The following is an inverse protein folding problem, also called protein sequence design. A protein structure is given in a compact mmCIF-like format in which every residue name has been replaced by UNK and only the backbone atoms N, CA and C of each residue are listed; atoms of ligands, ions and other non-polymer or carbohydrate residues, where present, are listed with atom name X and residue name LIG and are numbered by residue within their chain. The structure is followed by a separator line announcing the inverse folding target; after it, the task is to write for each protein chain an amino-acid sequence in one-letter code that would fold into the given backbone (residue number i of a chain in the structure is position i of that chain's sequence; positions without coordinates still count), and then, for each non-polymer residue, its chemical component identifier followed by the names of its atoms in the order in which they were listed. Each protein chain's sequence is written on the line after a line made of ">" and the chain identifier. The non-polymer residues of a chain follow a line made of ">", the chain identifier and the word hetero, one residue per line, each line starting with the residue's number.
data_IF_760951510937
#
_entry.id   IF_760951510937
#
_cell.length_a   1.000
_cell.length_b   1.000
_cell.length_c   1.000
_cell.angle_alpha   90.00
_cell.angle_beta   90.00
_cell.angle_gamma   90.00
#
_symmetry.space_group_name_H-M   'P 1'
#
loop_
_entity.id
_entity.type
_entity.pdbx_description
1 polymer ?
#
# COMPACT_ATOMS: atom_id res chain seq x y z
N UNK A 1 21.25 30.19 6.58
CA UNK A 1 20.89 30.15 5.00
C UNK A 1 20.27 28.88 5.63
N UNK A 2 19.01 28.44 5.78
CA UNK A 2 17.88 27.70 5.61
C UNK A 2 17.85 26.65 4.09
N UNK A 3 18.64 25.70 4.02
CA UNK A 3 18.57 24.81 3.71
C UNK A 3 16.95 24.28 3.10
N UNK A 4 15.84 24.99 2.48
CA UNK A 4 15.14 24.12 1.72
C UNK A 4 15.12 22.93 1.07
N UNK A 5 14.21 22.19 2.37
CA UNK A 5 14.57 20.74 1.91
C UNK A 5 13.10 20.40 1.11
N UNK A 6 13.83 20.26 -0.51
CA UNK A 6 12.77 20.24 -1.11
C UNK A 6 11.96 18.56 -1.08
N UNK A 7 10.95 19.31 -0.17
CA UNK A 7 9.99 17.54 0.09
C UNK A 7 9.61 16.67 -1.38
N UNK A 8 10.15 15.58 -1.14
CA UNK A 8 9.23 14.47 -2.30
C UNK A 8 7.77 14.62 -2.41
N UNK A 9 7.79 14.64 -4.03
CA UNK A 9 6.26 14.66 -4.44
C UNK A 9 5.96 13.50 -4.84
N UNK A 10 4.87 12.76 -4.41
CA UNK A 10 4.43 11.44 -4.61
C UNK A 10 3.42 11.28 -5.47
N UNK A 11 3.06 12.15 -5.92
CA UNK A 11 2.06 12.82 -6.82
C UNK A 11 1.97 11.71 -7.92
N UNK A 12 3.07 11.81 -9.00
CA UNK A 12 3.58 11.20 -9.86
C UNK A 12 3.53 9.39 -9.92
N UNK A 13 3.95 9.17 -8.40
CA UNK A 13 4.12 7.46 -8.59
C UNK A 13 2.39 7.03 -7.77
N UNK A 14 1.76 7.93 -7.23
CA UNK A 14 0.55 7.05 -6.44
C UNK A 14 -0.51 6.97 -7.04
N UNK A 15 -1.43 6.26 -6.59
CA UNK A 15 -2.40 5.74 -7.35
C UNK A 15 -3.28 7.23 -7.02
N UNK A 16 -4.15 7.52 -8.42
CA UNK A 16 -4.95 8.40 -7.68
C UNK A 16 -6.33 8.77 -8.62
N UNK A 17 -7.72 9.35 -8.26
CA UNK A 17 -8.63 8.87 -8.89
C UNK A 17 -8.67 9.56 -10.24
N UNK A 18 -9.42 8.58 -10.73
CA UNK A 18 -9.90 8.33 -12.66
C UNK A 18 -8.39 7.81 -13.68
N UNK A 19 -7.58 7.40 -13.10
CA UNK A 19 -6.28 6.47 -13.43
C UNK A 19 -6.85 5.34 -14.23
N UNK A 20 -6.55 5.36 -15.43
CA UNK A 20 -7.15 3.65 -15.45
C UNK A 20 -6.03 2.43 -14.99
N UNK A 21 -6.93 1.79 -14.54
CA UNK A 21 -6.10 0.17 -13.79
C UNK A 21 -7.17 -0.89 -14.50
N UNK A 22 -6.09 -1.77 -14.37
CA UNK A 22 -6.11 -3.58 -14.85
C UNK A 22 -7.50 -3.92 -13.44
N UNK A 23 -8.33 -4.92 -14.43
CA UNK A 23 -8.94 -5.73 -13.09
C UNK A 23 -8.45 -5.95 -11.99
N UNK A 24 -6.93 -6.61 -12.32
CA UNK A 24 -6.23 -6.88 -11.26
C UNK A 24 -5.59 -5.75 -10.06
N UNK A 25 -5.48 -4.98 -11.04
CA UNK A 25 -5.35 -3.61 -10.18
C UNK A 25 -6.60 -3.30 -9.00
N UNK A 26 -7.54 -3.27 -9.52
CA UNK A 26 -9.00 -3.47 -8.66
C UNK A 26 -8.74 -3.97 -7.64
N UNK A 27 -9.15 -5.77 -8.29
CA UNK A 27 -9.02 -6.77 -7.16
C UNK A 27 -8.04 -6.58 -5.84
N UNK A 28 -7.00 -5.72 -6.36
CA UNK A 28 -5.81 -5.51 -5.04
C UNK A 28 -5.57 -4.16 -4.44
N UNK A 29 -6.62 -3.24 -5.18
CA UNK A 29 -6.96 -2.22 -4.36
C UNK A 29 -8.40 -2.92 -3.61
N UNK A 30 -8.88 -3.08 -3.67
CA UNK A 30 -10.03 -4.07 -3.10
C UNK A 30 -9.62 -4.93 -2.10
N UNK A 31 -8.59 -6.40 -1.90
CA UNK A 31 -8.30 -6.97 -1.60
C UNK A 31 -7.89 -6.46 0.15
N UNK A 32 -7.31 -5.24 -0.42
CA UNK A 32 -6.01 -4.81 0.81
C UNK A 32 -6.59 -3.89 1.60
N UNK A 33 -8.05 -3.16 1.18
CA UNK A 33 -8.95 -2.64 2.13
C UNK A 33 -10.41 -3.26 2.64
N UNK A 34 -10.41 -4.35 1.93
CA UNK A 34 -11.09 -5.66 2.80
C UNK A 34 -10.61 -6.18 3.97
N UNK A 35 -9.52 -6.63 4.06
CA UNK A 35 -8.52 -6.82 4.75
C UNK A 35 -8.85 -5.81 5.66
N UNK A 36 -8.21 -4.62 5.38
CA UNK A 36 -8.23 -3.48 6.87
C UNK A 36 -9.81 -3.28 7.24
N UNK A 37 -11.16 -3.16 6.94
CA UNK A 37 -12.07 -3.04 7.23
C UNK A 37 -12.22 -3.98 8.19
N UNK A 38 -12.12 -5.79 7.87
CA UNK A 38 -12.15 -6.27 8.82
C UNK A 38 -11.40 -5.90 10.13
N UNK A 39 -10.25 -5.28 10.20
CA UNK A 39 -9.68 -4.63 11.11
C UNK A 39 -10.27 -3.42 11.78
N UNK A 40 -11.10 -3.29 11.50
CA UNK A 40 -11.60 -1.69 11.52
C UNK A 40 -12.94 -1.55 12.06
N UNK A 41 -13.59 -2.48 12.44
CA UNK A 41 -14.82 -2.52 12.77
C UNK A 41 -14.99 -2.13 14.31
N UNK A 42 -15.77 -1.04 14.71
CA UNK A 42 -16.10 -0.10 15.97
C UNK A 42 -14.45 0.33 16.28
N UNK A 43 -13.50 0.91 15.46
CA UNK A 43 -12.51 1.08 16.00
C UNK A 43 -11.93 2.62 15.52
N UNK A 44 -11.17 3.12 16.03
CA UNK A 44 -10.57 4.15 15.59
C UNK A 44 -8.63 4.26 14.96
N UNK A 45 -9.47 4.43 13.72
CA UNK A 45 -8.12 3.71 12.76
C UNK A 45 -7.43 4.93 11.81
N UNK A 46 -6.01 4.85 11.95
CA UNK A 46 -5.64 5.91 11.05
C UNK A 46 -4.82 5.31 9.79
N UNK A 47 -4.96 5.45 8.65
CA UNK A 47 -4.58 5.26 7.01
C UNK A 47 -3.38 6.27 7.13
N UNK A 48 -1.88 5.62 7.39
CA UNK A 48 -0.85 6.21 6.82
C UNK A 48 -0.60 6.21 5.20
N UNK A 49 -0.27 7.56 4.22
CA UNK A 49 0.23 7.05 2.96
C UNK A 49 -1.26 6.73 2.23
N UNK A 50 -2.44 7.52 2.44
CA UNK A 50 -3.80 6.98 2.08
C UNK A 50 -3.97 7.92 1.02
N UNK A 51 -3.10 8.79 0.44
CA UNK A 51 -3.31 9.29 -0.82
C UNK A 51 -3.94 10.08 -1.08
N UNK A 52 -5.16 10.14 -2.24
CA UNK A 52 -6.09 11.20 -2.80
C UNK A 52 -7.38 10.50 -2.02
N UNK A 53 -7.24 9.83 -0.58
CA UNK A 53 -8.25 8.78 0.50
C UNK A 53 -9.54 8.19 -0.29
N UNK A 54 -8.72 7.45 -1.69
CA UNK A 54 -10.11 6.06 -2.06
C UNK A 54 -10.71 5.46 -0.89
N UNK A 55 -9.66 5.07 -0.29
CA UNK A 55 -10.08 3.83 0.94
C UNK A 55 -11.03 4.26 1.75
N UNK A 56 -10.81 5.45 2.25
CA UNK A 56 -11.24 6.10 3.48
C UNK A 56 -12.88 6.01 3.88
N UNK A 57 -13.84 5.96 2.67
CA UNK A 57 -15.13 5.98 2.49
C UNK A 57 -15.39 4.60 2.97
N UNK A 58 -14.71 3.57 2.19
CA UNK A 58 -14.98 1.87 2.76
C UNK A 58 -15.02 1.73 4.30
N UNK A 59 -13.75 1.94 4.64
CA UNK A 59 -13.23 1.60 5.89
C UNK A 59 -14.47 3.04 6.41
N UNK A 60 -14.27 3.82 7.15
CA UNK A 60 -15.18 4.40 7.52
C UNK A 60 -16.75 3.78 7.82
N UNK A 61 -17.23 3.02 6.56
CA UNK A 61 -19.07 2.79 6.60
C UNK A 61 -18.39 1.55 8.41
N UNK A 62 -17.41 0.98 8.16
CA UNK A 62 -17.45 0.05 9.50
C UNK A 62 -16.65 0.78 10.31
N UNK A 63 -15.39 1.67 10.83
CA UNK A 63 -15.23 1.96 11.27
C UNK A 63 -15.89 3.16 12.56
N UNK A 64 -15.31 3.53 13.75
CA UNK A 64 -16.08 4.19 14.27
C UNK A 64 -15.42 5.91 14.13
N UNK A 65 -13.95 5.64 13.89
CA UNK A 65 -13.21 7.06 13.11
C UNK A 65 -12.38 6.19 12.14
N UNK A 66 -12.51 7.08 10.96
CA UNK A 66 -11.27 6.94 9.82
C UNK A 66 -10.42 8.45 10.12
N UNK A 67 -9.07 8.67 10.14
CA UNK A 67 -8.32 9.77 9.48
C UNK A 67 -7.38 9.29 8.63
N UNK A 68 -7.19 9.61 7.47
CA UNK A 68 -6.26 10.15 6.19
C UNK A 68 -5.13 10.57 6.53
N UNK A 69 -4.01 10.36 6.94
CA UNK A 69 -2.59 11.10 6.57
C UNK A 69 -1.73 10.70 5.18
N UNK A 70 -1.19 11.68 4.82
CA UNK A 70 -0.35 11.86 3.38
C UNK A 70 0.71 12.61 3.69
N UNK A 71 2.30 12.34 3.27
CA UNK A 71 2.85 13.76 3.39
C UNK A 71 2.68 14.71 2.35
N UNK A 72 2.21 13.99 1.17
CA UNK A 72 1.93 14.86 -0.29
C UNK A 72 1.18 15.55 0.04
N UNK A 73 1.13 16.92 0.13
CA UNK A 73 0.13 17.74 0.17
C UNK A 73 -0.93 18.60 -0.81
N UNK A 74 -0.39 17.99 -2.16
CA UNK A 74 -1.19 17.51 -3.68
C UNK A 74 -2.17 16.19 -3.33
N UNK A 75 -1.91 16.12 -3.15
CA UNK A 75 -2.68 14.39 -2.55
C UNK A 75 -3.92 14.19 -1.69
N UNK A 76 -3.39 15.51 -0.41
CA UNK A 76 -4.30 15.95 0.62
C UNK A 76 -5.57 16.65 -0.04
N UNK A 77 -5.14 18.00 -0.98
CA UNK A 77 -6.13 18.40 -1.63
C UNK A 77 -6.83 18.02 -2.30
N UNK A 78 -6.49 16.72 -2.92
CA UNK A 78 -6.81 15.79 -4.22
C UNK A 78 -8.78 15.20 -3.54
N UNK A 79 -8.16 14.68 -2.44
CA UNK A 79 -8.77 14.08 -1.57
C UNK A 79 -9.68 14.96 -0.96
N UNK A 80 -9.20 16.08 -0.30
CA UNK A 80 -10.24 17.50 0.79
C UNK A 80 -11.35 17.44 -0.38
N UNK A 81 -11.29 17.85 -2.24
CA UNK A 81 -12.33 18.22 -2.99
C UNK A 81 -13.20 17.05 -3.47
N UNK A 82 -12.74 15.85 -3.32
CA UNK A 82 -13.83 14.39 -3.34
C UNK A 82 -14.30 14.17 -2.01
N UNK A 83 -13.73 14.28 -0.87
CA UNK A 83 -14.06 14.10 0.26
C UNK A 83 -14.47 15.23 1.05
N UNK A 84 -15.11 15.82 1.20
CA UNK A 84 -14.95 17.50 2.49
C UNK A 84 -14.93 17.29 3.56
N UNK A 85 -16.16 15.79 3.62
CA UNK A 85 -15.88 15.78 5.46
C UNK A 85 -14.69 14.44 6.31
N UNK A 86 -13.95 13.96 5.09
CA UNK A 86 -13.32 12.85 5.47
C UNK A 86 -12.15 13.28 6.63
N UNK A 87 -11.67 13.58 7.50
CA UNK A 87 -10.19 13.51 8.22
C UNK A 87 -9.36 13.52 8.12
N UNK A 88 -8.49 14.68 7.18
CA UNK A 88 -7.41 14.26 6.38
C UNK A 88 -6.13 15.24 7.41
N UNK A 89 -5.00 14.48 7.31
CA UNK A 89 -3.88 15.61 8.05
C UNK A 89 -2.69 15.35 7.49
N UNK A 90 -1.70 16.30 6.93
CA UNK A 90 -0.52 15.89 6.69
C UNK A 90 0.56 15.57 7.60
N UNK A 91 1.16 14.33 7.44
CA UNK A 91 1.75 14.01 8.30
C UNK A 91 3.20 13.57 7.91
N UNK A 92 4.48 13.21 8.27
CA UNK A 92 5.48 12.27 8.19
C UNK A 92 5.32 10.83 9.02
N UNK A 93 5.43 9.48 8.35
CA UNK A 93 5.24 7.94 9.19
C UNK A 93 5.87 8.39 10.13
N UNK A 94 7.21 9.20 10.05
CA UNK A 94 8.34 8.65 11.17
C UNK A 94 8.28 9.98 12.39
N UNK A 95 6.88 10.54 11.93
CA UNK A 95 6.59 11.77 13.20
C UNK A 95 5.12 11.75 13.50
N UNK A 96 4.65 10.87 13.56
CA UNK A 96 2.92 10.90 13.76
C UNK A 96 2.29 11.98 14.74
N UNK A 97 1.35 12.42 14.57
CA UNK A 97 0.71 14.22 15.24
C UNK A 97 -0.16 13.39 16.30
N UNK A 98 -0.38 11.94 16.63
CA UNK A 98 -0.94 11.45 17.77
C UNK A 98 -0.61 11.39 18.66
N UNK A 99 -1.59 11.21 19.79
CA UNK A 99 -1.03 10.61 21.42
C UNK A 99 -0.61 9.41 20.80
N UNK A 100 0.33 9.01 22.59
CA UNK A 100 0.45 7.67 23.11
C UNK A 100 -1.09 6.78 23.12
N UNK A 101 -1.32 5.32 22.48
CA UNK A 101 -2.05 4.29 22.95
C UNK A 101 -3.65 5.45 22.71
N UNK A 102 -3.67 6.26 21.36
CA UNK A 102 -5.18 6.64 20.82
C UNK A 102 -5.84 5.95 19.97
N UNK A 103 -4.84 5.05 18.97
CA UNK A 103 -5.68 4.60 17.99
C UNK A 103 -5.82 2.92 18.30
N UNK A 104 -6.40 2.20 18.09
CA UNK A 104 -6.91 1.04 17.99
C UNK A 104 -6.89 0.39 16.65
N UNK A 105 -6.23 0.86 15.38
CA UNK A 105 -5.51 0.36 14.18
C UNK A 105 -5.18 1.36 13.51
N UNK A 106 -3.90 0.58 13.31
CA UNK A 106 -2.63 1.71 12.23
C UNK A 106 -2.48 0.99 10.83
N UNK A 107 -2.53 1.23 9.47
CA UNK A 107 -3.13 1.04 8.14
C UNK A 107 -1.57 1.46 7.40
N UNK A 108 -0.71 0.59 6.58
CA UNK A 108 0.23 1.12 5.76
C UNK A 108 0.08 0.64 4.33
N UNK A 109 -1.05 0.85 3.82
CA UNK A 109 -0.98 0.09 2.10
C UNK A 109 -0.39 0.56 1.30
N UNK A 110 0.66 -0.07 0.58
CA UNK A 110 1.34 0.40 -0.56
C UNK A 110 2.26 1.67 -0.48
N UNK A 111 2.93 1.84 0.98
CA UNK A 111 3.59 3.18 1.26
C UNK A 111 4.88 2.97 2.41
N UNK A 112 4.93 2.22 2.85
CA UNK A 112 6.18 1.92 4.00
C UNK A 112 7.46 1.87 2.97
N UNK A 113 7.34 1.43 1.88
CA UNK A 113 8.69 1.75 0.49
C UNK A 113 9.25 3.21 0.33
N UNK A 114 8.56 3.97 0.20
CA UNK A 114 9.26 5.23 0.49
C UNK A 114 9.35 5.71 1.95
N UNK A 115 9.36 4.89 2.99
CA UNK A 115 10.17 5.83 3.95
C UNK A 115 11.49 5.43 4.16
N UNK A 116 11.98 6.82 4.82
CA UNK A 116 13.23 6.50 4.52
C UNK A 116 13.59 5.60 5.94
N UNK A 117 13.80 6.27 6.87
CA UNK A 117 13.58 5.10 8.44
C UNK A 117 11.71 4.43 8.26
N UNK A 118 12.29 3.12 8.10
CA UNK A 118 10.83 2.31 8.67
C UNK A 118 11.13 1.72 10.14
N UNK A 119 12.43 2.21 10.65
CA UNK A 119 12.37 1.48 12.10
C UNK A 119 11.83 3.01 12.78
N UNK A 120 12.14 3.85 12.29
CA UNK A 120 11.04 4.98 13.11
C UNK A 120 10.08 4.96 13.06
N UNK A 121 9.40 4.50 11.74
CA UNK A 121 8.04 4.47 11.18
C UNK A 121 7.20 3.59 12.18
N UNK A 122 7.93 2.66 11.97
CA UNK A 122 7.14 1.06 13.03
C UNK A 122 7.44 1.81 14.87
N UNK A 123 8.62 2.34 15.24
CA UNK A 123 7.67 2.90 16.40
C UNK A 123 6.90 3.86 16.97
N UNK A 124 6.71 5.25 16.09
CA UNK A 124 5.85 5.63 16.31
C UNK A 124 4.16 5.21 15.64
N UNK A 125 4.44 3.82 14.71
CA UNK A 125 2.74 3.35 14.95
C UNK A 125 2.62 2.58 16.08
N UNK A 126 3.67 1.75 17.16
CA UNK A 126 3.40 1.43 18.30
C UNK A 126 3.69 2.33 19.43
N UNK A 127 4.08 3.31 19.06
CA UNK A 127 3.69 4.67 20.13
C UNK A 127 2.00 4.88 20.21
N UNK A 128 1.51 5.18 18.97
CA UNK A 128 0.00 5.66 19.20
C UNK A 128 -1.04 4.52 18.90
N UNK A 129 -0.72 3.28 18.91
CA UNK A 129 -1.47 2.35 18.93
C UNK A 129 -1.68 2.22 20.59
N UNK A 130 -2.66 1.26 20.41
CA UNK A 130 -3.56 0.98 22.05
C UNK A 130 -2.26 -0.25 22.16
N UNK A 131 -2.86 -0.75 24.04
CA UNK A 131 -1.96 -2.18 23.60
C UNK A 131 -2.95 -3.25 23.04
N UNK A 132 -2.93 -3.97 22.65
CA UNK A 132 -3.68 -5.07 22.13
C UNK A 132 -4.17 -4.51 20.59
N UNK A 133 -4.14 -2.84 20.11
CA UNK A 133 -3.76 -2.44 18.94
C UNK A 133 -3.52 -3.05 17.77
N UNK A 134 -3.55 -3.09 16.44
CA UNK A 134 -3.02 -3.51 14.92
C UNK A 134 -2.73 -2.68 14.34
N UNK A 135 -1.50 -3.14 13.57
CA UNK A 135 -0.41 -2.60 12.35
C UNK A 135 -0.96 -3.47 11.45
N UNK A 136 -1.77 -2.94 10.29
CA UNK A 136 -1.40 -3.28 8.90
C UNK A 136 -0.59 -2.99 7.87
N UNK A 137 0.52 -3.94 7.36
CA UNK A 137 1.25 -3.41 6.41
C UNK A 137 0.82 -4.15 5.06
N UNK A 138 1.28 -3.59 3.98
CA UNK A 138 0.63 -3.90 2.56
C UNK A 138 2.04 -3.74 1.71
N UNK A 139 2.60 -4.38 0.98
CA UNK A 139 3.56 -4.30 0.38
C UNK A 139 3.88 -4.87 -1.28
N UNK A 140 3.80 -4.38 -2.41
CA UNK A 140 4.43 -5.66 -3.44
C UNK A 140 5.46 -6.30 -2.86
N UNK A 141 5.65 -7.42 -3.44
CA UNK A 141 6.52 -8.76 -3.03
C UNK A 141 8.09 -8.17 -4.20
N UNK A 142 8.92 -8.05 -3.11
CA UNK A 142 9.95 -7.39 -3.63
C UNK A 142 11.08 -8.97 -4.46
N UNK A 143 10.71 -10.38 -3.62
CA UNK A 143 10.96 -11.59 -3.74
C UNK A 143 10.48 -12.03 -5.15
N UNK A 144 9.75 -11.41 -6.02
CA UNK A 144 9.16 -11.92 -6.73
C UNK A 144 10.02 -12.04 -8.62
N UNK A 145 10.08 -13.05 -9.32
CA UNK A 145 10.99 -12.87 -10.41
C UNK A 145 10.90 -11.22 -11.35
N UNK A 146 9.31 -10.72 -11.31
CA UNK A 146 9.04 -9.93 -12.05
C UNK A 146 8.97 -8.37 -11.44
N UNK A 147 9.59 -8.25 -10.05
CA UNK A 147 9.62 -7.58 -9.62
C UNK A 147 10.26 -5.90 -10.32
N UNK A 148 9.79 -4.60 -10.33
CA UNK A 148 10.00 -3.29 -10.41
C UNK A 148 9.27 -2.14 -9.46
N UNK A 149 10.58 -2.10 -9.32
CA UNK A 149 10.38 -0.77 -7.69
C UNK A 149 10.16 0.76 -8.65
N UNK A 150 9.16 1.20 -7.76
CA UNK A 150 8.58 2.15 -7.62
C UNK A 150 9.94 3.47 -8.27
N UNK A 151 9.85 4.48 -8.73
CA UNK A 151 10.42 5.59 -8.46
C UNK A 151 10.70 6.14 -6.88
N UNK A 152 11.53 6.89 -6.35
CA UNK A 152 11.57 7.11 -5.11
C UNK A 152 11.90 6.20 -3.91
N UNK A 153 11.18 5.23 -4.55
CA UNK A 153 11.46 3.70 -3.49
C UNK A 153 12.29 3.99 -2.97
N UNK A 154 12.74 3.50 -1.42
CA UNK A 154 14.17 3.70 -0.52
C UNK A 154 14.46 2.03 -0.43
N UNK A 155 13.53 1.08 -0.03
CA UNK A 155 13.69 -0.17 0.68
C UNK A 155 12.41 -1.05 -0.02
N UNK A 156 12.09 -1.95 -0.25
CA UNK A 156 11.47 -2.90 -0.09
C UNK A 156 11.81 -3.92 0.75
N UNK A 157 10.79 -4.28 1.90
CA UNK A 157 10.76 -5.15 2.91
C UNK A 157 10.53 -6.80 2.20
N UNK A 158 11.80 -7.79 2.19
CA UNK A 158 11.02 -9.21 2.26
C UNK A 158 10.47 -9.86 2.96
N UNK A 159 9.86 -11.19 2.82
CA UNK A 159 8.92 -11.72 3.96
C UNK A 159 9.81 -11.42 4.83
N UNK A 160 10.88 -12.18 5.43
CA UNK A 160 11.61 -12.50 6.31
C UNK A 160 11.80 -11.24 7.41
N UNK A 161 12.37 -10.05 6.52
CA UNK A 161 12.38 -8.17 6.60
C UNK A 161 11.51 -7.96 7.14
N UNK A 162 10.20 -7.94 6.93
CA UNK A 162 8.92 -7.87 7.25
C UNK A 162 8.50 -8.08 8.53
N UNK A 163 8.86 -9.31 8.77
CA UNK A 163 8.25 -9.96 10.03
C UNK A 163 9.41 -9.40 10.95
N UNK A 164 10.65 -9.41 11.07
CA UNK A 164 11.78 -8.48 11.77
C UNK A 164 11.89 -7.30 12.28
N UNK A 165 10.76 -6.48 10.76
CA UNK A 165 10.35 -5.32 11.72
C UNK A 165 9.47 -5.20 12.97
N UNK A 166 8.34 -6.14 12.49
CA UNK A 166 7.20 -6.12 13.69
C UNK A 166 7.85 -6.72 14.91
N UNK A 167 9.16 -7.61 14.64
CA UNK A 167 9.31 -8.03 15.88
C UNK A 167 10.16 -7.32 16.49
N UNK A 168 10.82 -7.03 16.21
CA UNK A 168 11.85 -5.81 16.77
C UNK A 168 10.99 -4.47 17.93
N UNK A 169 9.81 -4.43 17.24
CA UNK A 169 9.33 -3.38 17.69
C UNK A 169 7.91 -3.71 18.41
N UNK A 170 8.16 -5.14 18.76
CA UNK A 170 7.12 -5.73 20.23
C UNK A 170 5.55 -5.76 19.28
N UNK A 171 5.84 -6.67 18.05
CA UNK A 171 4.12 -7.16 17.73
C UNK A 171 4.20 -8.30 17.45
N UNK A 172 3.43 -9.03 18.13
CA UNK A 172 2.71 -10.33 17.00
C UNK A 172 2.09 -10.22 15.89
N UNK A 173 2.86 -11.06 15.40
CA UNK A 173 2.66 -10.64 13.51
C UNK A 173 2.42 -12.25 12.74
N UNK A 174 1.63 -11.78 11.29
CA UNK A 174 1.07 -12.90 10.98
C UNK A 174 1.62 -11.93 9.71
N UNK A 175 2.69 -12.93 8.59
CA UNK A 175 2.80 -12.43 7.04
C UNK A 175 2.15 -13.26 6.35
N UNK A 176 1.06 -12.92 5.03
CA UNK A 176 0.95 -13.37 4.47
C UNK A 176 0.87 -13.67 2.90
N UNK A 177 0.83 -14.38 1.90
CA UNK A 177 0.56 -13.57 0.36
C UNK A 177 -0.32 -13.52 -0.13
N UNK A 178 -0.90 -13.08 -1.08
CA UNK A 178 -1.70 -13.04 -2.37
C UNK A 178 -1.61 -12.70 -3.18
N UNK A 179 -2.15 -12.64 -4.23
CA UNK A 179 -2.27 -13.04 -5.47
C UNK A 179 -1.21 -13.90 -6.21
N UNK A 180 -1.39 -14.57 -6.60
CA UNK A 180 -0.31 -15.93 -7.14
C UNK A 180 0.15 -15.15 -8.50
N UNK A 181 1.69 -15.44 -8.29
CA UNK A 181 2.32 -15.50 -9.88
C UNK A 181 1.59 -16.39 -10.11
N UNK A 182 1.09 -16.20 -11.58
CA UNK A 182 0.64 -17.21 -12.14
C UNK A 182 2.00 -17.99 -13.11
N UNK A 183 1.52 -19.26 -13.01
CA UNK A 183 2.69 -19.71 -14.55
C UNK A 183 2.28 -19.32 -15.57
N UNK A 184 3.00 -18.47 -16.21
CA UNK A 184 2.59 -17.76 -17.69
C UNK A 184 1.80 -18.94 -18.32
N UNK A 185 0.65 -18.30 -18.79
CA UNK A 185 -0.18 -18.04 -20.22
C UNK A 185 0.83 -18.60 -21.00
N UNK A 186 0.26 -19.17 -22.32
CA UNK A 186 1.30 -19.34 -23.31
C UNK A 186 1.40 -17.80 -24.15
N UNK A 187 0.36 -17.06 -23.73
CA UNK A 187 0.27 -16.13 -24.53
C UNK A 187 1.29 -14.44 -23.53
N UNK A 188 1.54 -15.06 -22.25
CA UNK A 188 2.39 -14.03 -21.57
C UNK A 188 3.97 -14.63 -21.52
N UNK A 189 3.92 -15.84 -21.74
CA UNK A 189 5.10 -16.60 -22.33
C UNK A 189 6.02 -16.03 -23.43
N UNK A 190 4.57 -15.73 -24.68
CA UNK A 190 5.50 -14.77 -25.95
C UNK A 190 5.59 -13.59 -25.47
N UNK A 191 4.99 -13.03 -24.18
CA UNK A 191 5.60 -11.22 -23.84
C UNK A 191 6.37 -11.18 -23.40
N UNK A 192 6.63 -12.61 -22.61
CA UNK A 192 7.84 -12.33 -21.40
C UNK A 192 9.19 -11.91 -22.02
N UNK A 193 9.40 -12.00 -23.09
CA UNK A 193 10.68 -11.40 -23.40
C UNK A 193 10.52 -9.58 -23.40
N UNK A 194 9.56 -9.42 -24.37
CA UNK A 194 9.49 -7.87 -24.09
C UNK A 194 9.29 -7.76 -23.41
N UNK A 195 8.79 -7.63 -22.42
CA UNK A 195 8.56 -7.40 -20.76
C UNK A 195 10.08 -7.35 -20.33
N UNK A 196 10.80 -8.27 -20.30
CA UNK A 196 12.14 -8.38 -19.55
C UNK A 196 12.67 -7.43 -20.23
N UNK A 197 12.75 -7.21 -21.59
CA UNK A 197 13.65 -6.01 -22.25
C UNK A 197 12.99 -4.81 -21.69
N UNK A 198 12.02 -4.72 -22.08
CA UNK A 198 11.40 -3.45 -21.08
C UNK A 198 11.74 -2.61 -20.18
N UNK A 199 12.21 -3.84 -18.91
CA UNK A 199 12.65 -3.31 -17.48
C UNK A 199 13.70 -3.46 -17.59
N UNK A 200 14.56 -3.94 -17.95
CA UNK A 200 16.07 -4.00 -18.38
C UNK A 200 16.39 -2.77 -18.76
N UNK A 201 15.93 -1.88 -19.89
CA UNK A 201 16.31 -1.11 -20.77
C UNK A 201 15.15 0.03 -19.92
N UNK A 202 14.96 0.24 -18.54
CA UNK A 202 13.80 1.48 -18.28
C UNK A 202 13.21 2.04 -19.16
N UNK A 203 12.74 0.79 -19.93
CA UNK A 203 11.62 1.31 -21.11
C UNK A 203 9.73 1.73 -20.56
N UNK A 204 9.52 1.40 -19.42
CA UNK A 204 8.86 1.27 -18.58
C UNK A 204 8.39 3.06 -18.20
N UNK A 205 7.76 3.18 -18.82
CA UNK A 205 7.19 4.76 -18.31
C UNK A 205 7.32 5.07 -16.62
N UNK A 206 8.01 5.84 -15.86
CA UNK A 206 8.39 6.16 -14.32
C UNK A 206 7.17 6.55 -14.16
N UNK A 207 6.03 7.57 -14.95
CA UNK A 207 5.03 8.17 -14.32
C UNK A 207 3.95 7.35 -14.58
N UNK A 208 2.79 7.42 -13.63
CA UNK A 208 1.51 6.86 -13.43
C UNK A 208 0.76 7.23 -14.79
N UNK A 209 0.53 7.97 -15.18
CA UNK A 209 0.23 8.90 -16.31
C UNK A 209 0.46 8.01 -17.56
N UNK A 210 1.99 8.46 -17.60
CA UNK A 210 2.40 7.43 -18.97
C UNK A 210 2.01 5.82 -18.76
N UNK A 211 2.13 5.55 -17.56
CA UNK A 211 1.69 3.71 -17.61
C UNK A 211 0.11 3.14 -17.87
N UNK A 212 -0.26 4.52 -17.61
CA UNK A 212 -1.95 4.60 -17.71
C UNK A 212 -2.26 4.42 -19.48
N UNK A 213 -1.56 5.16 -20.43
CA UNK A 213 -1.39 5.83 -21.67
C UNK A 213 -0.86 4.52 -22.67
N UNK A 214 -0.15 3.86 -22.03
CA UNK A 214 0.35 2.50 -22.45
C UNK A 214 -0.74 1.42 -22.37
N UNK A 215 -1.03 0.97 -21.46
CA UNK A 215 -1.95 0.22 -20.80
C UNK A 215 -3.36 0.79 -21.60
N UNK A 216 -4.02 1.61 -22.32
CA UNK A 216 -4.85 2.14 -22.81
C UNK A 216 -4.65 1.60 -24.30
N UNK A 217 -3.42 1.34 -24.89
CA UNK A 217 -3.27 1.52 -26.16
C UNK A 217 -3.14 0.18 -26.10
N UNK A 218 -2.48 -0.82 -25.34
CA UNK A 218 -2.18 -1.97 -25.18
C UNK A 218 -4.09 -3.34 -25.05
N UNK A 219 -4.58 -2.24 -23.84
CA UNK A 219 -5.64 -3.02 -23.49
C UNK A 219 -7.47 -2.30 -23.87
N UNK A 220 -7.44 -0.92 -24.51
CA UNK A 220 -8.32 -0.34 -25.10
C UNK A 220 -8.78 -0.27 -23.75
N UNK A 221 -10.25 0.18 -23.54
CA UNK A 221 -10.83 1.28 -22.19
C UNK A 221 -11.30 0.43 -21.48
N UNK A 222 -9.93 0.92 -20.43
CA UNK A 222 -10.23 0.08 -18.79
C UNK A 222 -10.85 1.03 -17.85
N UNK A 223 -11.87 0.28 -16.70
CA UNK A 223 -11.84 0.90 -15.81
C UNK A 223 -11.06 1.79 -15.26
N UNK A 224 -11.17 2.63 -14.24
CA UNK A 224 -10.82 4.15 -13.99
C UNK A 224 -10.84 3.56 -12.43
N UNK A 225 -9.50 3.93 -11.22
CA UNK A 225 -9.66 4.31 -10.55
C UNK A 225 -10.41 5.31 -9.34
N UNK A 226 -11.22 4.94 -8.31
CA UNK A 226 -12.12 5.35 -7.81
C UNK A 226 -12.12 5.11 -6.24
N UNK A 227 -13.13 5.51 -5.05
CA UNK A 227 -14.03 5.05 -4.20
C UNK A 227 -14.12 3.07 -4.39
N UNK A 228 -13.55 2.79 -2.89
CA UNK A 228 -13.60 1.29 -3.35
C UNK A 228 -14.56 1.25 -2.53
N UNK A 229 -15.32 -0.38 -3.08
CA UNK A 229 -16.48 -0.75 -2.70
C UNK A 229 -16.38 -1.92 -2.95
N UNK A 230 -17.07 -2.96 -2.17
CA UNK A 230 -17.67 -4.13 -2.45
C UNK A 230 -18.06 -4.71 -4.09
N UNK A 231 -17.68 -5.84 -4.70
CA UNK A 231 -17.53 -5.78 -5.70
C UNK A 231 -16.60 -5.53 -6.89
N UNK A 232 -15.98 -4.96 -6.32
CA UNK A 232 -14.30 -4.61 -7.21
C UNK A 232 -14.09 -5.12 -7.53
N UNK A 233 -13.40 -6.73 -7.16
CA UNK A 233 -12.98 -7.82 -7.49
C UNK A 233 -13.21 -9.01 -6.51
N UNK A 234 -12.84 -10.20 -6.75
CA UNK A 234 -12.82 -11.37 -6.07
C UNK A 234 -11.89 -11.13 -4.77
N UNK A 235 -12.40 -11.65 -3.58
CA UNK A 235 -11.68 -12.15 -2.34
C UNK A 235 -11.40 -13.28 -2.13
N UNK A 236 -10.52 -13.60 -1.73
CA UNK A 236 -9.93 -14.77 -1.10
C UNK A 236 -9.22 -15.35 0.42
N UNK A 237 -8.85 -15.40 1.06
CA UNK A 237 -8.25 -15.77 1.98
C UNK A 237 -7.04 -15.75 1.68
N UNK A 238 -5.78 -15.01 2.25
CA UNK A 238 -4.56 -14.89 1.88
C UNK A 238 -3.69 -16.15 2.55
N UNK A 239 -2.63 -16.16 1.75
CA UNK A 239 -1.34 -17.95 2.23
C UNK A 239 -1.00 -17.31 3.51
N UNK A 240 -0.90 -17.62 4.41
CA UNK A 240 0.10 -17.58 5.74
C UNK A 240 1.47 -17.95 4.94
N UNK A 241 2.55 -17.69 4.68
CA UNK A 241 3.93 -17.93 4.98
C UNK A 241 4.94 -17.95 6.01
N UNK A 242 5.99 -19.13 6.31
CA UNK A 242 6.84 -19.19 7.28
C UNK A 242 7.78 -18.23 6.56
N UNK A 243 8.49 -17.01 7.56
CA UNK A 243 9.34 -16.04 6.98
C UNK A 243 10.53 -16.91 7.48
N UNK A 244 10.86 -17.99 8.11
CA UNK A 244 11.71 -18.65 8.07
C UNK A 244 12.34 -19.54 6.94
N UNK A 245 11.31 -19.36 5.71
CA UNK A 245 11.73 -20.31 4.73
C UNK A 245 11.84 -19.77 3.40
N UNK A 246 11.83 -18.21 3.47
CA UNK A 246 12.20 -17.47 2.28
C UNK A 246 12.94 -18.15 1.15
N UNK A 247 13.44 -17.41 0.10
CA UNK A 247 12.17 -16.30 -0.53
C UNK A 247 11.00 -17.42 -0.85
N UNK A 248 9.88 -16.49 -0.83
CA UNK A 248 8.76 -16.27 -1.24
C UNK A 248 8.11 -15.62 -2.65
N UNK A 249 8.20 -16.47 -3.82
CA UNK A 249 8.22 -16.04 -4.93
C UNK A 249 7.09 -16.00 -5.27
N UNK A 250 6.31 -16.48 -4.87
CA UNK A 250 5.02 -17.31 -5.84
C UNK A 250 3.66 -16.07 -5.58
N UNK A 251 4.24 -14.79 -5.31
CA UNK A 251 2.89 -14.10 -5.02
C UNK A 251 3.20 -12.84 -5.00
N UNK A 252 2.46 -11.81 -5.73
CA UNK A 252 2.31 -11.05 -6.00
C UNK A 252 2.82 -9.67 -5.23
N UNK A 253 1.71 -9.57 -3.67
CA UNK A 253 2.04 -8.70 -2.29
C UNK A 253 2.30 -9.45 -1.15
N UNK A 254 2.56 -8.79 -0.40
CA UNK A 254 2.51 -9.20 0.82
C UNK A 254 1.78 -8.43 1.65
N UNK A 255 1.39 -9.37 2.50
CA UNK A 255 0.51 -8.71 3.97
C UNK A 255 0.54 -9.08 5.06
N UNK A 256 1.33 -8.11 6.16
CA UNK A 256 1.16 -8.14 7.81
C UNK A 256 0.56 -7.50 8.25
N UNK A 257 -0.47 -8.54 9.28
CA UNK A 257 -0.77 -7.95 10.58
C UNK A 257 -0.39 -8.35 11.68
N UNK A 258 -0.16 -7.02 12.78
CA UNK A 258 0.76 -7.35 13.68
C UNK A 258 -0.17 -6.76 15.07
N UNK A 259 -0.12 -7.45 16.07
CA UNK A 259 -1.48 -7.19 17.21
C UNK A 259 0.49 -6.56 18.01
N UNK A 260 -0.31 -5.27 18.80
CA UNK A 260 0.82 -4.66 19.34
C UNK A 260 0.50 -5.27 21.15
N UNK A 261 2.03 -6.21 21.67
CA UNK A 261 1.98 -6.86 22.52
C UNK A 261 2.58 -6.03 23.96
#
# INVERSE_FOLDING_TARGET
>A
MTSASTSTDFTTVSETWGLPASPEQLAMQYFRYRMAAGLSIGRDVLEIGCGSGMGLPYLGERARLVVGGDYTMGLLREGRARLPKAPLVRMDAQHLPFRDASLDVVLMLEMIYYVADQDAAFAECRRVLKPGGSLMVCVPNPERPDFNPSPFSTRYPTTAELAALYSRHGFETTVSGAFPVEAESGRDRFLAPIRHFAVRYHLIPNSMRAKAMVKRVLYGRLPTLGAVHDGMGAYSEPVELDPGRGPHRGFKNLYAVGVRT
#
